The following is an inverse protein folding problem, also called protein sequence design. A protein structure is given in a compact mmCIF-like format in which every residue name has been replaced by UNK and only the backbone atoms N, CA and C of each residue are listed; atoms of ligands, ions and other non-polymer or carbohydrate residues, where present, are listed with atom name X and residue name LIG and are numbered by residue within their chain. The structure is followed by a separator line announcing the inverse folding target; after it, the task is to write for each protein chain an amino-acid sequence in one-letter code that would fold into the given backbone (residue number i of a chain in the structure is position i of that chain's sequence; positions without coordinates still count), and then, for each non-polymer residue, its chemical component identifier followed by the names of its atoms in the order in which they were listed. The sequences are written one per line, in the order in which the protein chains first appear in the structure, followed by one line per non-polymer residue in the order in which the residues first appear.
data_IF_418841196180
#
_entry.id   IF_418841196180
#
_cell.length_a   1.000
_cell.length_b   1.000
_cell.length_c   1.000
_cell.angle_alpha   90.00
_cell.angle_beta   90.00
_cell.angle_gamma   90.00
#
_symmetry.space_group_name_H-M   'P 1'
#
loop_
_entity.id
_entity.type
_entity.pdbx_description
1 polymer ?
#
# COMPACT_ATOMS: atom_id res chain seq x y z
N UNK A 1 -1.74 -19.64 -0.98
CA UNK A 1 -3.00 -18.40 -0.85
C UNK A 1 -2.05 -17.02 -0.60
N UNK A 2 -2.29 -15.93 -1.43
CA UNK A 2 -1.91 -14.20 -1.32
C UNK A 2 -1.87 -14.18 0.38
N UNK A 3 -0.50 -13.57 0.53
CA UNK A 3 -0.30 -12.97 1.52
C UNK A 3 -0.49 -10.97 1.64
N UNK A 4 -0.58 -10.90 0.46
CA UNK A 4 -0.35 -9.47 0.26
C UNK A 4 -2.01 -8.69 -0.31
N UNK A 5 -2.30 -7.86 1.05
CA UNK A 5 -3.24 -6.61 0.13
C UNK A 5 -3.27 -6.82 -1.03
N UNK A 6 -4.22 -6.48 -2.49
CA UNK A 6 -4.64 -6.33 -3.48
C UNK A 6 -5.18 -4.83 -3.96
N UNK A 7 -4.92 -3.81 -4.60
CA UNK A 7 -5.44 -2.58 -5.15
C UNK A 7 -5.44 -2.80 -6.70
N UNK A 8 -6.55 -2.92 -7.35
CA UNK A 8 -7.14 -3.32 -8.78
C UNK A 8 -6.44 -1.62 -9.18
N UNK A 9 -6.51 -0.64 -8.89
CA UNK A 9 -5.91 0.88 -9.50
C UNK A 9 -5.45 1.92 -8.85
N UNK A 10 -4.45 1.82 -8.58
CA UNK A 10 -3.30 2.61 -7.53
C UNK A 10 -3.46 4.01 -7.46
N UNK A 11 -3.45 4.40 -8.45
CA UNK A 11 -4.14 6.33 -8.84
C UNK A 11 -5.51 6.59 -7.85
N UNK A 12 -6.44 5.39 -8.48
CA UNK A 12 -8.01 5.74 -7.78
C UNK A 12 -7.89 5.57 -6.19
N UNK A 13 -7.18 4.62 -5.96
CA UNK A 13 -6.67 4.43 -4.27
C UNK A 13 -6.40 5.68 -3.93
N UNK A 14 -4.80 6.24 -4.36
CA UNK A 14 -4.71 7.24 -4.03
C UNK A 14 -5.27 8.62 -4.19
N UNK A 15 -6.02 8.59 -5.10
CA UNK A 15 -7.24 9.82 -4.95
C UNK A 15 -8.48 10.10 -3.83
N UNK A 16 -8.48 8.12 -3.48
CA UNK A 16 -9.46 8.29 -2.40
C UNK A 16 -9.15 8.43 -1.01
N UNK A 17 -7.51 8.02 -0.65
CA UNK A 17 -6.54 8.34 0.41
C UNK A 17 -6.41 10.15 0.46
N UNK A 18 -6.37 10.48 -0.39
CA UNK A 18 -6.39 12.06 -0.42
C UNK A 18 -7.46 12.49 -0.19
N UNK A 19 -8.54 12.61 -0.48
CA UNK A 19 -9.68 13.07 -0.02
C UNK A 19 -10.59 12.43 1.08
N UNK A 20 -9.81 11.26 1.50
CA UNK A 20 -10.06 11.55 3.51
C UNK A 20 -9.10 12.15 3.91
N UNK A 21 -7.99 12.42 3.74
CA UNK A 21 -6.99 13.05 4.56
C UNK A 21 -7.85 14.97 4.27
N UNK A 22 -8.10 15.03 3.09
CA UNK A 22 -7.92 16.35 2.84
C UNK A 22 -9.90 17.21 3.07
N UNK A 23 -10.76 15.63 3.55
CA UNK A 23 -11.97 16.44 3.09
C UNK A 23 -12.49 16.56 1.86
N UNK A 24 -11.35 16.70 0.91
CA UNK A 24 -11.86 17.19 -0.61
C UNK A 24 -12.39 15.92 -1.41
N UNK A 25 -13.17 16.25 -2.23
CA UNK A 25 -13.87 15.10 -3.51
C UNK A 25 -12.71 14.91 -4.59
N UNK A 26 -11.73 14.34 -4.84
CA UNK A 26 -10.85 14.00 -5.91
C UNK A 26 -11.29 13.44 -7.01
N UNK A 27 -12.85 13.30 -6.82
CA UNK A 27 -13.46 12.46 -8.18
C UNK A 27 -14.38 13.34 -8.50
N UNK A 28 -14.80 14.36 -7.59
CA UNK A 28 -16.15 15.12 -8.04
C UNK A 28 -15.61 16.17 -7.35
N UNK A 29 -14.84 18.11 -8.03
CA UNK A 29 -14.79 19.12 -6.99
C UNK A 29 -15.75 19.66 -6.73
N UNK A 30 -17.29 19.31 -7.54
CA UNK A 30 -18.29 20.08 -6.61
C UNK A 30 -18.93 19.11 -5.63
N UNK A 31 -18.37 18.03 -5.57
CA UNK A 31 -19.10 16.89 -5.03
C UNK A 31 -18.73 16.74 -3.33
N UNK A 32 -20.17 16.00 -2.18
CA UNK A 32 -19.86 16.25 -0.97
C UNK A 32 -18.49 15.55 -0.73
N UNK A 33 -17.60 15.46 0.49
CA UNK A 33 -16.46 14.52 1.07
C UNK A 33 -16.92 13.14 1.36
N UNK A 34 -15.89 12.53 0.82
CA UNK A 34 -16.15 10.57 1.21
C UNK A 34 -15.90 10.83 2.21
N UNK A 35 -16.32 9.60 3.21
CA UNK A 35 -16.43 9.65 4.36
C UNK A 35 -15.37 8.99 4.79
N UNK A 36 -14.29 8.75 5.82
CA UNK A 36 -13.13 8.18 6.38
C UNK A 36 -13.68 6.79 6.54
N UNK A 37 -13.58 5.45 6.16
CA UNK A 37 -14.08 4.32 6.47
C UNK A 37 -13.56 3.99 8.02
N UNK A 38 -14.65 2.70 8.99
CA UNK A 38 -14.54 2.67 10.10
C UNK A 38 -14.51 1.27 10.45
N UNK A 39 -14.81 0.69 9.38
CA UNK A 39 -14.94 -0.63 8.46
C UNK A 39 -14.46 -1.57 7.49
N UNK A 40 -14.14 -2.79 7.62
CA UNK A 40 -14.00 -3.18 6.26
C UNK A 40 -15.00 -3.10 5.12
N UNK A 41 -16.25 -3.17 5.70
CA UNK A 41 -17.31 -3.30 5.04
C UNK A 41 -17.59 -2.01 3.99
N UNK A 42 -17.27 -0.57 5.14
CA UNK A 42 -17.29 0.83 4.36
C UNK A 42 -15.79 1.11 3.88
N UNK A 43 -14.84 0.28 4.09
CA UNK A 43 -13.57 0.69 3.09
C UNK A 43 -14.00 0.17 1.68
N UNK A 44 -14.35 -1.21 1.55
CA UNK A 44 -14.88 -2.00 0.39
C UNK A 44 -15.51 -0.98 -0.29
N UNK A 45 -16.92 -0.96 0.06
CA UNK A 45 -17.75 -0.22 -0.20
C UNK A 45 -17.51 1.01 -0.78
N UNK A 46 -16.85 2.05 -0.12
CA UNK A 46 -16.15 3.37 -1.12
C UNK A 46 -15.10 3.30 -2.01
N UNK A 47 -14.49 1.85 -1.65
CA UNK A 47 -13.48 1.76 -3.02
C UNK A 47 -14.34 1.68 -4.02
N UNK A 48 -15.16 0.64 -4.00
CA UNK A 48 -15.49 -0.25 -4.71
C UNK A 48 -16.49 1.06 -5.93
N UNK A 49 -17.33 2.06 -4.84
CA UNK A 49 -17.97 3.09 -5.16
C UNK A 49 -17.17 4.15 -6.29
N UNK A 50 -16.23 4.28 -5.97
CA UNK A 50 -15.41 4.74 -7.38
C UNK A 50 -14.64 3.72 -7.74
N UNK A 51 -14.77 2.44 -8.40
CA UNK A 51 -14.18 1.64 -9.14
C UNK A 51 -12.64 1.17 -8.90
N UNK A 52 -12.47 1.17 -7.13
CA UNK A 52 -11.19 0.30 -6.86
C UNK A 52 -12.13 -1.28 -6.19
N UNK A 53 -11.55 -1.78 -6.67
CA UNK A 53 -11.55 -3.24 -6.19
C UNK A 53 -10.45 -3.65 -4.98
N UNK A 54 -10.35 -4.57 -3.75
CA UNK A 54 -9.84 -4.03 -2.38
C UNK A 54 -9.70 -5.79 -2.78
N UNK A 55 -8.72 -6.58 -2.33
CA UNK A 55 -8.49 -8.27 -2.35
C UNK A 55 -7.68 -8.00 -0.74
N UNK A 56 -8.20 -8.64 0.25
CA UNK A 56 -7.78 -8.91 1.44
C UNK A 56 -7.20 -10.60 1.30
N UNK A 57 -5.89 -10.62 1.97
CA UNK A 57 -5.70 -12.07 2.31
C UNK A 57 -6.44 -12.92 3.14
N UNK A 58 -6.40 -14.01 3.35
CA UNK A 58 -7.17 -14.44 4.13
C UNK A 58 -6.59 -14.33 5.55
N UNK A 59 -7.32 -14.19 6.55
CA UNK A 59 -6.95 -13.77 8.11
C UNK A 59 -6.98 -12.23 8.16
N UNK A 60 -6.54 -11.53 7.60
CA UNK A 60 -6.97 -10.10 7.64
C UNK A 60 -8.07 -9.51 7.69
N UNK A 61 -8.20 -9.42 9.08
CA UNK A 61 -10.23 -9.12 9.72
C UNK A 61 -9.96 -7.75 9.92
N UNK A 62 -9.15 -7.02 10.52
CA UNK A 62 -9.10 -5.96 11.03
C UNK A 62 -8.85 -4.72 9.85
N UNK A 63 -9.13 -3.20 10.78
CA UNK A 63 -8.65 -1.95 9.81
C UNK A 63 -8.47 -0.97 10.83
N UNK A 64 -7.09 -0.66 10.83
CA UNK A 64 -6.52 0.15 11.31
C UNK A 64 -6.62 2.04 10.03
N UNK A 65 -7.28 2.75 10.39
CA UNK A 65 -6.80 4.02 9.81
C UNK A 65 -6.58 5.27 10.87
N UNK A 66 -5.24 5.51 10.26
CA UNK A 66 -4.53 6.60 11.36
C UNK A 66 -4.35 7.71 10.47
N UNK A 67 -4.84 8.92 11.03
CA UNK A 67 -4.37 10.22 10.26
C UNK A 67 -4.24 10.87 11.81
N UNK A 68 -2.69 11.19 11.44
CA UNK A 68 -2.25 12.22 12.39
C UNK A 68 -2.03 13.66 11.38
N UNK A 69 -1.63 14.73 12.80
CA UNK A 69 -0.79 15.65 12.65
C UNK A 69 0.42 15.83 12.21
N UNK A 70 0.66 16.93 11.80
CA UNK A 70 2.11 17.30 11.36
C UNK A 70 3.28 17.43 12.20
N UNK A 71 2.73 17.23 13.92
CA UNK A 71 3.33 17.56 15.08
C UNK A 71 3.51 15.96 15.69
N UNK A 72 3.26 14.87 14.68
CA UNK A 72 3.10 13.60 15.34
C UNK A 72 4.29 12.74 14.45
N UNK A 73 5.15 11.94 15.13
CA UNK A 73 5.86 11.05 14.69
C UNK A 73 4.72 9.84 14.19
N UNK A 74 4.67 9.03 13.46
CA UNK A 74 3.89 7.73 13.25
C UNK A 74 4.78 6.79 12.48
N UNK A 75 5.56 5.68 13.52
CA UNK A 75 6.24 4.10 12.86
C UNK A 75 5.26 3.11 12.94
N UNK A 76 5.33 3.06 11.80
CA UNK A 76 5.09 1.66 11.37
C UNK A 76 5.76 0.51 11.15
N UNK A 77 5.37 -0.85 12.36
CA UNK A 77 6.07 -1.72 12.46
C UNK A 77 5.39 -2.69 11.50
N UNK A 78 5.98 -3.56 10.35
CA UNK A 78 5.28 -4.74 9.47
C UNK A 78 5.07 -5.72 10.65
N UNK A 79 4.17 -6.69 10.45
CA UNK A 79 4.03 -7.46 11.36
C UNK A 79 5.42 -8.73 11.15
N UNK A 80 5.73 -9.57 12.08
CA UNK A 80 6.97 -10.09 12.23
C UNK A 80 7.27 -11.51 11.52
N UNK A 81 5.60 -12.16 11.15
CA UNK A 81 5.67 -13.01 10.33
C UNK A 81 6.15 -12.69 8.32
N UNK A 82 5.04 -11.18 8.27
CA UNK A 82 5.05 -11.08 6.86
C UNK A 82 6.66 -10.27 6.71
N UNK A 83 7.40 -10.30 7.35
CA UNK A 83 8.89 -10.01 6.93
C UNK A 83 9.65 -11.15 7.43
N UNK A 84 9.66 -12.19 8.03
CA UNK A 84 10.77 -13.44 8.06
C UNK A 84 10.05 -14.17 6.54
N UNK A 85 8.25 -13.94 6.37
CA UNK A 85 8.47 -14.84 5.02
C UNK A 85 8.91 -14.21 3.61
N UNK A 86 9.09 -12.77 3.19
CA UNK A 86 9.40 -11.60 2.61
C UNK A 86 10.86 -12.62 2.33
N UNK A 87 11.43 -12.56 3.84
CA UNK A 87 13.28 -12.84 3.66
C UNK A 87 13.47 -14.16 2.85
N UNK A 88 12.50 -14.91 3.47
CA UNK A 88 12.44 -16.82 2.91
C UNK A 88 11.93 -16.74 1.51
N UNK A 89 11.04 -15.92 0.80
CA UNK A 89 11.49 -16.18 -0.57
C UNK A 89 12.33 -15.33 -0.88
N UNK A 90 12.83 -14.17 -0.54
CA UNK A 90 14.11 -13.48 -1.25
C UNK A 90 15.32 -14.56 -1.34
N UNK A 91 15.51 -15.65 -0.15
CA UNK A 91 16.42 -16.21 -0.48
C UNK A 91 16.09 -17.49 -1.62
N UNK A 92 15.23 -17.59 -2.22
CA UNK A 92 14.96 -18.94 -2.86
C UNK A 92 15.62 -18.01 -4.63
N UNK A 93 15.98 -19.63 -5.21
CA UNK A 93 17.17 -19.20 -6.19
C UNK A 93 16.00 -18.25 -7.30
N UNK A 94 16.70 -17.21 -8.34
CA UNK A 94 15.79 -16.69 -9.08
C UNK A 94 14.58 -15.81 -8.47
N UNK A 95 14.45 -15.34 -7.03
CA UNK A 95 13.71 -14.36 -6.38
C UNK A 95 13.83 -13.01 -7.33
N UNK A 96 12.57 -12.35 -7.09
CA UNK A 96 11.92 -11.10 -7.49
C UNK A 96 11.65 -10.23 -6.68
N UNK A 97 12.01 -9.17 -6.38
CA UNK A 97 11.54 -8.02 -5.07
C UNK A 97 10.18 -7.80 -6.16
N UNK A 98 8.78 -7.84 -5.22
CA UNK A 98 7.80 -7.52 -5.67
C UNK A 98 7.13 -6.24 -5.44
N UNK A 99 7.75 -5.32 -6.40
CA UNK A 99 7.55 -4.04 -6.64
C UNK A 99 6.40 -3.48 -6.97
N UNK A 100 5.17 -2.46 -6.87
CA UNK A 100 4.13 -2.39 -7.56
C UNK A 100 4.24 -2.05 -8.61
N UNK A 101 3.35 -2.56 -9.83
CA UNK A 101 3.23 -2.55 -11.19
C UNK A 101 3.50 -1.18 -12.03
N UNK A 102 3.03 -0.10 -11.01
CA UNK A 102 2.76 1.29 -11.48
C UNK A 102 4.46 1.69 -11.49
N UNK A 103 5.31 1.41 -10.98
CA UNK A 103 6.86 2.08 -11.23
C UNK A 103 7.20 1.84 -12.68
N UNK A 104 6.78 0.38 -13.35
CA UNK A 104 7.36 0.03 -14.48
C UNK A 104 6.33 0.56 -15.73
N UNK A 105 5.19 1.22 -15.40
CA UNK A 105 4.07 1.83 -16.06
C UNK A 105 4.96 3.37 -16.09
N UNK A 106 5.20 4.19 -15.03
CA UNK A 106 5.42 5.11 -15.66
C UNK A 106 6.52 5.30 -15.58
N UNK A 107 7.51 4.64 -15.57
CA UNK A 107 8.93 4.83 -16.18
C UNK A 107 8.93 3.96 -17.45
N UNK A 108 8.52 3.24 -18.22
CA UNK A 108 8.15 2.34 -19.04
C UNK A 108 9.26 1.56 -19.42
N UNK A 109 10.01 1.20 -18.06
CA UNK A 109 11.40 -0.04 -18.24
C UNK A 109 10.88 -1.46 -17.09
N UNK A 110 10.89 -2.29 -17.55
CA UNK A 110 10.99 -3.39 -16.89
C UNK A 110 12.35 -3.10 -15.59
N UNK A 111 11.72 -3.72 -14.01
CA UNK A 111 12.60 -3.17 -13.29
C UNK A 111 13.92 -4.21 -13.44
N UNK A 112 15.10 -4.03 -13.04
CA UNK A 112 16.76 -4.85 -13.51
C UNK A 112 16.84 -6.26 -11.97
N UNK A 113 16.99 -6.45 -13.01
CA UNK A 113 17.35 -7.90 -12.19
C UNK A 113 18.56 -7.86 -10.98
N UNK A 114 18.14 -8.24 -9.77
CA UNK A 114 19.25 -7.61 -8.58
C UNK A 114 19.84 -9.38 -8.40
N UNK A 115 20.93 -8.93 -7.91
CA UNK A 115 21.58 -9.96 -6.66
C UNK A 115 20.73 -10.13 -5.25
N UNK A 116 20.52 -11.07 -4.49
CA UNK A 116 20.47 -11.60 -3.52
C UNK A 116 20.86 -10.57 -2.68
N UNK A 117 21.93 -10.19 -2.47
CA UNK A 117 22.21 -9.12 -1.35
C UNK A 117 21.92 -7.81 -1.72
N UNK A 118 21.27 -7.53 -2.83
CA UNK A 118 20.57 -5.91 -3.54
C UNK A 118 19.12 -6.11 -2.81
N UNK A 119 18.29 -7.57 -3.39
CA UNK A 119 17.05 -7.56 -2.65
C UNK A 119 16.70 -7.22 -1.17
N UNK A 120 17.78 -8.10 -0.65
CA UNK A 120 18.02 -7.31 1.04
C UNK A 120 17.67 -6.22 1.22
N UNK A 121 18.87 -5.58 0.95
CA UNK A 121 19.11 -4.06 0.98
C UNK A 121 17.48 -3.52 -0.26
N UNK A 122 17.60 -3.71 -1.03
CA UNK A 122 16.22 -3.27 -1.22
C UNK A 122 14.93 -3.56 -0.42
N UNK A 123 14.55 -4.79 0.43
CA UNK A 123 13.44 -5.02 1.06
C UNK A 123 13.93 -4.00 2.32
N UNK A 124 15.12 -3.78 3.23
CA UNK A 124 15.32 -3.46 4.30
C UNK A 124 15.02 -1.34 3.79
N UNK A 125 15.34 -1.22 2.21
CA UNK A 125 14.80 0.16 2.04
C UNK A 125 13.43 0.39 2.34
N UNK A 126 12.64 -0.53 1.23
CA UNK A 126 10.88 -0.24 1.41
C UNK A 126 10.65 -0.20 2.92
N UNK A 127 11.37 -0.87 3.84
CA UNK A 127 10.69 -1.27 5.35
C UNK A 127 10.95 -0.10 5.62
N UNK A 128 11.80 0.41 5.59
CA UNK A 128 12.50 1.87 5.93
C UNK A 128 11.59 3.03 5.77
N UNK A 129 11.40 3.18 4.91
CA UNK A 129 10.58 3.85 3.64
C UNK A 129 8.81 3.85 4.06
N UNK A 130 8.56 3.09 4.30
CA UNK A 130 6.61 3.27 4.23
C UNK A 130 6.59 3.08 5.79
N UNK A 131 7.62 2.45 6.17
CA UNK A 131 7.77 3.27 8.14
C UNK A 131 6.98 4.11 8.49
N UNK A 132 7.96 4.97 8.06
CA UNK A 132 7.90 6.70 8.27
C UNK A 132 7.60 7.66 7.64
N UNK A 133 7.13 7.26 5.90
CA UNK A 133 7.14 8.29 5.31
C UNK A 133 5.50 8.60 5.49
N UNK A 134 4.97 9.99 5.62
CA UNK A 134 4.36 10.78 5.57
C UNK A 134 3.27 10.67 4.39
N UNK A 135 4.38 11.35 3.56
CA UNK A 135 4.16 11.76 2.03
C UNK A 135 4.76 12.48 1.34
N UNK A 136 5.42 11.80 0.40
CA UNK A 136 6.60 11.60 -1.40
C UNK A 136 6.50 10.86 -1.80
#
# INVERSE_FOLDING_TARGET
MGTTLKISDDVRWGKLVKSWATGRNYFDAAGQPIPIPRTLDELVRTASGVGVDIVFPDGMVGLAVIQYSPQTAVVKLPPKAMVEETEAQLRQPGAVYPMPPFYEQFFESPLPAMSTEDLFNLHAARIGDYSIRNCG
#
